data_IF_584547778703
#
_entry.id   IF_584547778703
#
_cell.length_a   1.000
_cell.length_b   1.000
_cell.length_c   1.000
_cell.angle_alpha   90.00
_cell.angle_beta   90.00
_cell.angle_gamma   90.00
#
_symmetry.space_group_name_H-M   'P 1'
#
loop_
_entity.id
_entity.type
_entity.pdbx_description
1 polymer ?
#
# COMPACT_ATOMS: atom_id res chain seq x y z
N UNK A 1 20.35 70.02 -1.31
CA UNK A 1 20.10 70.07 -0.38
C UNK A 1 18.76 69.11 -0.11
N UNK A 2 18.91 67.76 0.14
CA UNK A 2 18.20 67.10 2.05
C UNK A 2 17.02 67.28 1.73
N UNK A 3 16.01 65.80 1.77
CA UNK A 3 16.50 64.87 2.96
C UNK A 3 15.85 63.83 2.01
N UNK A 4 16.72 62.43 2.52
CA UNK A 4 15.84 61.00 2.28
C UNK A 4 15.32 60.86 3.54
N UNK A 5 13.93 60.50 3.42
CA UNK A 5 13.25 59.44 4.61
C UNK A 5 12.47 58.11 3.76
N UNK A 6 13.41 57.10 4.37
CA UNK A 6 13.42 55.58 4.41
C UNK A 6 12.12 55.80 5.36
N UNK A 7 11.08 54.65 4.40
CA UNK A 7 10.02 53.90 5.55
C UNK A 7 10.49 52.28 5.02
N UNK A 8 11.10 51.90 5.83
CA UNK A 8 11.36 50.35 6.34
C UNK A 8 9.96 50.03 6.72
N UNK A 9 9.38 48.93 5.80
CA UNK A 9 7.62 48.85 6.35
C UNK A 9 8.28 46.86 6.13
N UNK A 10 8.48 46.79 7.53
CA UNK A 10 8.89 45.05 7.53
C UNK A 10 7.53 44.49 7.82
N UNK A 11 6.87 43.86 6.64
CA UNK A 11 5.40 42.74 6.70
C UNK A 11 6.16 41.05 6.41
N UNK A 12 5.57 40.69 8.29
CA UNK A 12 6.42 39.51 8.46
C UNK A 12 5.51 38.84 7.30
N UNK A 13 6.11 37.61 6.74
CA UNK A 13 5.85 36.35 6.32
C UNK A 13 5.00 35.70 7.28
N UNK A 14 3.87 35.23 7.41
CA UNK A 14 2.44 34.62 7.69
C UNK A 14 3.22 33.37 6.70
N UNK A 15 4.19 32.41 7.50
CA UNK A 15 3.94 30.77 7.49
C UNK A 15 2.94 30.34 7.42
N UNK A 16 1.57 30.63 6.84
CA UNK A 16 0.90 28.98 7.41
C UNK A 16 1.63 27.89 7.18
N UNK A 17 2.17 27.48 8.43
CA UNK A 17 2.26 25.94 8.31
C UNK A 17 0.87 25.48 7.88
N UNK A 18 0.71 24.59 6.98
CA UNK A 18 -0.64 23.71 6.63
C UNK A 18 0.11 22.60 7.50
N UNK A 19 -0.84 22.47 8.47
CA UNK A 19 -0.62 21.14 9.31
C UNK A 19 -1.25 20.49 8.90
N UNK A 20 -0.78 19.32 7.84
CA UNK A 20 -1.48 17.83 6.74
C UNK A 20 -2.54 17.60 8.33
N UNK A 21 -4.38 17.42 7.90
CA UNK A 21 -5.50 17.12 8.51
C UNK A 21 -4.53 15.98 9.07
N UNK A 22 -4.26 15.73 10.46
CA UNK A 22 -4.17 14.90 11.18
C UNK A 22 -5.24 13.69 11.37
N UNK A 23 -6.46 13.90 10.40
CA UNK A 23 -7.82 13.40 10.83
C UNK A 23 -7.80 13.51 9.13
N UNK A 24 -7.36 13.19 8.23
CA UNK A 24 -8.47 12.71 6.99
C UNK A 24 -9.16 11.38 7.86
N UNK A 25 -10.43 11.95 8.19
CA UNK A 25 -11.68 10.90 8.77
C UNK A 25 -11.49 9.33 8.22
N UNK A 26 -10.74 8.52 8.32
CA UNK A 26 -11.20 7.62 8.27
C UNK A 26 -13.34 7.20 7.85
N UNK A 27 -13.44 7.13 7.00
CA UNK A 27 -14.71 7.08 6.52
C UNK A 27 -15.07 5.71 7.37
N UNK A 28 -15.15 5.53 8.30
CA UNK A 28 -15.42 4.15 8.84
C UNK A 28 -16.71 3.63 8.63
N UNK A 29 -17.66 4.43 8.00
CA UNK A 29 -19.52 4.27 7.48
C UNK A 29 -19.08 3.55 6.02
N UNK A 30 -17.98 3.67 5.43
CA UNK A 30 -17.85 2.71 4.22
C UNK A 30 -17.29 1.43 4.43
N UNK A 31 -16.57 1.19 5.32
CA UNK A 31 -16.58 -0.01 5.57
C UNK A 31 -17.56 -1.06 5.91
N UNK A 32 -17.65 -2.06 5.15
CA UNK A 32 -18.47 -3.28 5.89
C UNK A 32 -18.28 -3.52 7.25
N UNK A 33 -18.95 -4.18 8.42
CA UNK A 33 -18.70 -4.56 9.53
C UNK A 33 -17.92 -5.66 9.49
N UNK A 34 -16.18 -5.33 10.11
CA UNK A 34 -15.40 -6.53 9.74
C UNK A 34 -15.43 -7.21 10.63
N UNK A 35 -15.67 -8.67 10.08
CA UNK A 35 -16.26 -9.73 10.91
C UNK A 35 -15.21 -10.41 12.04
N UNK A 36 -14.05 -9.66 12.30
CA UNK A 36 -13.65 -9.97 13.40
C UNK A 36 -12.03 -8.95 13.15
N UNK A 37 -10.97 -9.64 14.22
CA UNK A 37 -9.48 -9.03 14.56
C UNK A 37 -8.74 -9.36 13.17
N UNK A 38 -7.85 -8.29 12.49
CA UNK A 38 -7.46 -8.66 11.29
C UNK A 38 -5.83 -8.24 11.86
N UNK A 39 -4.64 -8.60 10.40
CA UNK A 39 -3.45 -8.17 10.59
C UNK A 39 -3.59 -6.61 10.21
N UNK A 40 -2.10 -6.17 9.94
CA UNK A 40 -1.95 -4.87 9.52
C UNK A 40 -0.49 -5.21 8.48
N UNK A 41 -0.69 -4.17 7.55
CA UNK A 41 0.29 -4.20 6.56
C UNK A 41 1.53 -3.46 7.10
N UNK A 42 2.60 -3.95 7.26
CA UNK A 42 3.55 -3.49 7.84
C UNK A 42 4.68 -2.54 7.32
N UNK A 43 4.91 -3.27 5.67
CA UNK A 43 5.22 -2.47 4.71
C UNK A 43 4.72 -2.82 2.78
N UNK A 44 4.27 -2.19 2.28
CA UNK A 44 4.91 -0.52 2.37
C UNK A 44 3.78 0.54 2.47
N UNK A 45 4.27 1.07 3.37
CA UNK A 45 3.70 2.60 3.98
C UNK A 45 2.81 3.43 2.47
N UNK A 46 1.60 4.19 2.95
CA UNK A 46 1.16 4.04 1.98
C UNK A 46 1.69 5.70 1.54
N UNK A 47 2.44 5.96 0.05
CA UNK A 47 2.74 7.04 -0.48
C UNK A 47 4.08 6.23 -0.99
N UNK A 48 4.71 4.95 -0.85
CA UNK A 48 6.06 4.39 -1.17
C UNK A 48 5.85 4.27 -2.84
N UNK A 49 6.96 4.67 -3.23
CA UNK A 49 7.60 4.37 -4.97
C UNK A 49 7.82 3.19 -4.88
N UNK A 50 7.67 2.75 -6.19
CA UNK A 50 8.40 1.55 -6.45
C UNK A 50 9.07 1.50 -8.19
N UNK A 51 10.32 1.33 -8.48
CA UNK A 51 10.84 1.01 -9.43
C UNK A 51 10.72 0.50 -10.42
N UNK A 52 10.02 -0.21 -11.41
CA UNK A 52 10.16 -0.61 -12.79
C UNK A 52 10.99 -0.31 -13.39
N UNK A 53 12.02 -0.45 -12.88
CA UNK A 53 13.41 -0.48 -14.78
C UNK A 53 12.91 -1.50 -15.68
N UNK A 54 12.84 -1.08 -17.22
CA UNK A 54 11.72 -2.06 -18.26
C UNK A 54 11.92 -3.37 -18.36
N UNK A 55 10.79 -3.73 -18.32
CA UNK A 55 10.87 -5.30 -18.60
C UNK A 55 11.16 -6.34 -18.85
N UNK A 56 9.77 -7.07 -17.98
CA UNK A 56 10.06 -8.66 -17.64
C UNK A 56 9.79 -9.73 -19.33
N UNK A 57 10.01 -8.29 -19.80
CA UNK A 57 9.98 -9.13 -21.30
C UNK A 57 11.01 -9.12 -22.58
N UNK A 58 12.21 -8.10 -22.28
CA UNK A 58 13.07 -7.94 -22.83
C UNK A 58 14.19 -7.56 -22.99
N UNK A 59 14.81 -8.17 -21.87
CA UNK A 59 15.89 -8.31 -21.68
C UNK A 59 16.55 -9.55 -21.37
N UNK A 60 17.31 -10.43 -22.18
CA UNK A 60 17.90 -11.42 -22.25
C UNK A 60 18.97 -11.74 -20.85
N UNK A 61 18.36 -11.83 -19.43
CA UNK A 61 19.01 -11.69 -18.29
C UNK A 61 19.51 -10.61 -17.58
N UNK A 62 19.75 -9.59 -18.14
CA UNK A 62 20.53 -8.81 -17.36
C UNK A 62 19.53 -6.67 -17.96
N UNK A 63 18.55 -6.63 -16.73
CA UNK A 63 18.15 -5.22 -16.40
C UNK A 63 17.38 -5.47 -15.47
N UNK A 64 17.66 -4.36 -14.57
CA UNK A 64 16.85 -4.24 -13.17
C UNK A 64 15.90 -4.36 -12.64
N UNK A 65 15.33 -4.88 -11.91
CA UNK A 65 14.38 -5.12 -11.06
C UNK A 65 14.26 -4.90 -9.84
N UNK A 66 13.58 -4.05 -9.34
CA UNK A 66 12.88 -3.77 -8.26
C UNK A 66 11.48 -4.58 -8.09
N UNK A 67 11.75 -5.39 -7.24
CA UNK A 67 10.39 -6.08 -6.81
C UNK A 67 9.32 -5.35 -5.97
N UNK A 68 8.26 -4.98 -5.91
CA UNK A 68 7.72 -5.12 -5.07
C UNK A 68 7.24 -5.40 -3.89
N UNK A 69 7.80 -5.26 -2.80
CA UNK A 69 8.24 -5.75 -1.52
C UNK A 69 7.21 -5.15 -0.76
N UNK A 70 7.06 -6.37 -0.11
CA UNK A 70 5.25 -6.20 0.73
C UNK A 70 5.77 -7.05 2.46
N UNK A 71 4.86 -6.13 3.37
CA UNK A 71 5.08 -7.24 4.17
C UNK A 71 3.86 -7.02 5.51
N UNK A 72 3.22 -8.09 5.44
CA UNK A 72 2.00 -8.23 6.40
C UNK A 72 1.85 -8.71 7.68
N UNK A 73 1.65 -8.20 8.83
CA UNK A 73 1.76 -9.35 10.36
C UNK A 73 0.00 -9.18 10.31
N UNK A 74 0.21 -10.94 9.98
CA UNK A 74 -1.20 -11.61 10.36
C UNK A 74 -1.35 -11.46 11.70
N UNK A 75 -2.67 -12.30 12.02
CA UNK A 75 -3.02 -12.31 13.03
C UNK A 75 -3.12 -14.11 13.76
N UNK A 76 -2.78 -14.17 15.11
CA UNK A 76 -2.90 -15.63 15.84
C UNK A 76 -3.60 -15.42 17.02
N UNK A 77 -4.95 -15.55 17.34
CA UNK A 77 -6.14 -15.39 18.60
C UNK A 77 -6.27 -16.48 18.87
N UNK A 78 -5.86 -17.06 20.42
CA UNK A 78 -6.83 -18.67 20.75
C UNK A 78 -8.16 -18.44 20.88
N UNK A 79 -8.53 -17.22 21.24
CA UNK A 79 -10.24 -16.88 21.62
C UNK A 79 -11.14 -15.80 21.66
N UNK A 80 -11.38 -15.45 20.46
CA UNK A 80 -12.13 -16.97 19.72
C UNK A 80 -11.26 -17.22 18.76
N UNK A 81 -11.09 -18.56 18.37
CA UNK A 81 -10.01 -18.91 17.59
C UNK A 81 -9.66 -18.15 16.26
N UNK A 82 -9.16 -17.59 15.75
CA UNK A 82 -8.74 -16.66 14.23
C UNK A 82 -7.46 -16.25 14.13
N UNK A 83 -6.96 -17.24 12.88
CA UNK A 83 -6.01 -17.16 12.22
C UNK A 83 -5.88 -16.40 10.66
N UNK A 84 -4.62 -15.56 10.53
CA UNK A 84 -4.33 -15.24 9.15
C UNK A 84 -3.75 -16.63 8.64
N UNK A 85 -4.55 -17.41 7.23
CA UNK A 85 -3.97 -18.44 6.56
C UNK A 85 -3.67 -17.88 5.42
N UNK A 86 -3.33 -16.66 4.80
CA UNK A 86 -2.53 -15.77 3.85
C UNK A 86 -3.49 -14.92 3.53
N UNK A 87 -2.44 -14.35 2.30
CA UNK A 87 -3.27 -13.26 1.96
C UNK A 87 -3.51 -13.11 0.30
N UNK A 88 -4.32 -12.48 0.13
CA UNK A 88 -4.35 -12.00 -1.82
C UNK A 88 -3.52 -10.29 -1.80
N UNK A 89 -2.52 -10.25 -2.69
CA UNK A 89 -2.22 -8.89 -2.66
C UNK A 89 -2.49 -8.74 -4.52
N UNK A 90 -2.90 -7.54 -5.00
CA UNK A 90 -3.33 -6.96 -6.24
C UNK A 90 -2.99 -5.31 -6.32
N UNK A 91 -2.79 -4.97 -7.35
CA UNK A 91 -2.92 -3.52 -7.47
C UNK A 91 -3.61 -2.87 -8.47
N UNK A 92 -4.97 -2.15 -8.05
CA UNK A 92 -6.41 -1.59 -7.92
C UNK A 92 -6.09 0.03 -8.64
N UNK A 93 -6.35 0.14 -9.58
CA UNK A 93 -6.89 1.79 -10.48
C UNK A 93 -7.47 2.72 -9.51
N UNK A 94 -7.33 3.24 -9.19
CA UNK A 94 -8.00 4.33 -8.22
C UNK A 94 -8.77 5.31 -8.75
N UNK A 95 -8.70 5.33 -10.16
CA UNK A 95 -9.58 5.64 -11.30
C UNK A 95 -10.48 4.46 -12.24
N UNK A 96 -10.35 3.82 -11.92
CA UNK A 96 -11.00 2.42 -12.29
C UNK A 96 -10.54 2.14 -14.35
N UNK A 97 -10.19 2.83 -14.70
CA UNK A 97 -9.68 2.52 -15.80
C UNK A 97 -8.97 1.61 -16.39
N UNK A 98 -8.04 0.98 -15.12
CA UNK A 98 -7.61 -0.48 -15.68
C UNK A 98 -8.07 -1.34 -14.95
N UNK A 99 -8.07 -2.37 -15.55
CA UNK A 99 -8.57 -3.77 -14.00
C UNK A 99 -7.74 -3.75 -13.29
N UNK A 100 -7.98 -4.26 -11.65
CA UNK A 100 -7.39 -5.15 -10.98
C UNK A 100 -5.86 -5.82 -11.54
N UNK A 101 -5.07 -6.17 -11.00
CA UNK A 101 -3.77 -7.03 -11.16
C UNK A 101 -3.15 -7.93 -9.91
N UNK A 102 -3.17 -8.84 -10.15
CA UNK A 102 -3.22 -9.79 -9.16
C UNK A 102 -1.31 -10.08 -9.08
N UNK A 103 -0.59 -9.39 -7.87
CA UNK A 103 0.81 -10.06 -7.71
C UNK A 103 0.21 -11.19 -7.38
N UNK A 104 -0.14 -11.80 -6.54
CA UNK A 104 -0.73 -13.06 -5.71
C UNK A 104 -1.95 -13.86 -5.12
N UNK A 105 -2.18 -15.01 -4.94
CA UNK A 105 -3.07 -15.65 -4.31
C UNK A 105 -2.84 -16.52 -3.01
N UNK A 106 -3.86 -16.25 -2.25
CA UNK A 106 -3.81 -16.97 -1.03
C UNK A 106 -2.07 -16.95 -0.80
N UNK A 107 -1.19 -16.03 -0.81
CA UNK A 107 -0.03 -16.08 -0.02
C UNK A 107 0.24 -15.66 1.31
N UNK A 108 1.52 -16.91 1.31
CA UNK A 108 1.77 -17.26 3.26
C UNK A 108 2.06 -18.40 4.11
N UNK A 109 1.74 -18.16 5.22
CA UNK A 109 2.09 -19.61 5.54
C UNK A 109 1.35 -19.41 6.87
N UNK A 110 0.07 -20.28 7.42
CA UNK A 110 -0.17 -20.51 8.72
C UNK A 110 0.65 -20.32 9.66
N UNK A 111 2.00 -20.96 9.78
CA UNK A 111 2.76 -20.79 10.61
C UNK A 111 3.97 -19.83 10.91
N UNK A 112 3.42 -19.03 9.96
CA UNK A 112 4.29 -17.51 10.51
C UNK A 112 3.32 -16.23 10.20
N UNK A 113 2.91 -15.58 11.38
CA UNK A 113 2.56 -14.50 11.58
C UNK A 113 3.25 -12.74 10.12
N UNK A 114 4.50 -13.09 10.07
CA UNK A 114 4.83 -12.52 9.06
C UNK A 114 4.93 -13.15 7.65
N UNK A 115 4.05 -12.62 7.14
CA UNK A 115 4.32 -12.61 5.43
C UNK A 115 4.93 -11.77 5.25
N UNK A 116 5.67 -12.33 4.05
CA UNK A 116 7.19 -11.27 3.48
C UNK A 116 7.08 -12.00 1.64
N UNK A 117 6.93 -10.87 1.06
CA UNK A 117 7.06 -11.08 -0.48
C UNK A 117 7.79 -10.01 -1.46
N UNK A 118 8.39 -10.80 -2.20
CA UNK A 118 8.74 -10.00 -3.47
C UNK A 118 8.32 -10.18 -4.51
N UNK A 119 7.49 -9.03 -5.40
CA UNK A 119 6.84 -9.14 -6.71
C UNK A 119 7.46 -8.12 -7.94
N UNK A 120 7.39 -9.18 -9.20
CA UNK A 120 7.03 -8.16 -10.25
C UNK A 120 5.95 -7.56 -10.57
N UNK A 121 6.10 -6.25 -10.59
CA UNK A 121 4.91 -5.34 -11.22
C UNK A 121 4.56 -6.25 -12.64
N UNK A 122 3.15 -6.57 -12.61
CA UNK A 122 2.93 -6.82 -13.63
C UNK A 122 3.12 -5.85 -15.02
N UNK A 123 3.35 -6.26 -16.46
CA UNK A 123 3.77 -5.56 -17.28
C UNK A 123 2.66 -4.73 -17.76
N UNK A 124 3.25 -3.48 -17.58
CA UNK A 124 2.43 -2.45 -18.26
C UNK A 124 2.19 -1.27 -16.85
N UNK A 125 2.31 -2.17 -16.11
CA UNK A 125 1.68 -1.65 -14.43
C UNK A 125 2.52 -0.31 -14.13
N UNK A 126 2.26 0.64 -14.89
CA UNK A 126 3.10 2.37 -14.11
C UNK A 126 1.39 3.14 -13.93
N UNK A 127 2.42 4.09 -13.01
CA UNK A 127 1.14 5.01 -12.01
C UNK A 127 1.01 4.76 -11.06
N UNK A 128 -0.24 5.36 -10.31
CA UNK A 128 -0.87 5.27 -9.25
C UNK A 128 -1.87 4.35 -8.75
N UNK A 129 -1.53 3.26 -7.83
CA UNK A 129 -2.12 2.59 -7.55
C UNK A 129 -2.82 2.12 -6.05
N UNK A 130 -3.89 1.83 -5.78
CA UNK A 130 -3.98 1.06 -4.23
C UNK A 130 -3.67 -0.46 -4.50
N UNK A 131 -2.47 -0.68 -3.52
CA UNK A 131 -1.61 -2.38 -3.16
C UNK A 131 -3.01 -2.74 -1.95
N UNK A 132 -3.89 -3.59 -2.50
CA UNK A 132 -4.90 -3.73 -2.20
C UNK A 132 -4.46 -5.15 -1.36
N UNK A 133 -4.63 -5.83 0.02
CA UNK A 133 -4.21 -6.84 0.73
C UNK A 133 -6.02 -7.11 1.24
N UNK A 134 -6.03 -8.73 0.65
CA UNK A 134 -7.11 -8.75 1.22
C UNK A 134 -6.93 -10.53 2.07
N UNK A 135 -7.02 -10.49 3.01
CA UNK A 135 -6.99 -11.06 4.17
C UNK A 135 -7.92 -12.47 4.13
N UNK A 136 -6.81 -13.15 4.42
CA UNK A 136 -7.52 -15.13 5.06
C UNK A 136 -8.25 -15.08 6.01
N UNK A 137 -8.80 -15.70 6.51
CA UNK A 137 -8.95 -15.94 8.25
C UNK A 137 -9.47 -17.58 8.31
N UNK A 138 -8.89 -18.04 8.93
CA UNK A 138 -9.76 -18.99 9.63
C UNK A 138 -10.08 -18.75 11.03
N UNK A 139 -12.10 -18.95 10.74
CA UNK A 139 -12.44 -18.72 11.89
C UNK A 139 -12.93 -19.87 12.47
N UNK A 140 -12.48 -20.12 14.26
CA UNK A 140 -12.55 -21.32 14.97
C UNK A 140 -11.39 -22.48 14.23
N UNK A 141 -11.71 -23.50 15.31
CA UNK A 141 -11.02 -24.73 14.75
C UNK A 141 -12.00 -26.01 13.68
N UNK A 142 -12.90 -25.21 12.87
CA UNK A 142 -14.06 -25.90 11.74
C UNK A 142 -13.94 -25.27 10.50
N UNK A 143 -12.90 -24.66 10.15
CA UNK A 143 -12.30 -24.38 8.88
C UNK A 143 -13.15 -23.62 7.77
N UNK A 144 -14.15 -22.77 8.84
CA UNK A 144 -14.87 -21.22 7.87
C UNK A 144 -13.52 -20.31 7.78
N UNK A 145 -13.54 -20.41 6.58
CA UNK A 145 -12.49 -19.14 5.85
C UNK A 145 -13.64 -18.24 5.55
N UNK A 146 -13.12 -16.82 5.90
CA UNK A 146 -13.15 -15.54 5.95
C UNK A 146 -12.03 -14.62 4.88
N UNK A 147 -12.72 -14.16 3.86
CA UNK A 147 -11.73 -13.33 3.04
C UNK A 147 -12.51 -11.72 2.90
N UNK A 148 -11.53 -10.85 3.40
CA UNK A 148 -11.96 -9.90 3.31
C UNK A 148 -10.70 -8.81 2.99
N UNK A 149 -11.09 -7.16 2.75
CA UNK A 149 -10.11 -6.49 2.18
C UNK A 149 -9.59 -5.82 3.33
N UNK A 150 -8.17 -6.00 4.06
CA UNK A 150 -8.07 -5.75 5.11
C UNK A 150 -7.09 -4.03 5.33
N UNK A 151 -5.94 -4.04 4.28
CA UNK A 151 -5.71 -2.80 3.82
C UNK A 151 -5.66 -2.31 2.47
N UNK A 152 -5.13 -1.10 2.13
CA UNK A 152 -5.13 -1.14 0.72
C UNK A 152 -4.26 0.56 0.47
N UNK A 153 -2.93 0.39 0.84
CA UNK A 153 -1.94 1.52 0.73
C UNK A 153 -1.94 2.02 -0.52
N UNK A 154 -1.78 3.58 -0.69
CA UNK A 154 -1.50 3.71 -2.00
C UNK A 154 -0.07 4.06 -2.48
N UNK A 155 0.33 3.05 -3.36
CA UNK A 155 1.89 3.61 -3.69
C UNK A 155 1.65 4.18 -5.62
N UNK A 156 2.76 3.66 -5.77
CA UNK A 156 3.60 4.43 -7.23
C UNK A 156 4.57 3.54 -7.66
N UNK A 157 4.26 2.99 -9.01
CA UNK A 157 5.01 2.22 -9.74
C UNK A 157 5.81 3.56 -11.02
N UNK A 158 6.90 3.47 -10.80
CA UNK A 158 7.53 4.59 -11.43
C UNK A 158 8.48 3.20 -12.91
N UNK A 159 7.67 3.74 -13.96
CA UNK A 159 8.39 3.31 -14.64
C UNK A 159 9.56 3.90 -15.62
N UNK A 160 10.85 3.34 -15.70
CA UNK A 160 12.03 3.85 -15.78
C UNK A 160 12.26 3.50 -17.31
N UNK A 161 12.77 4.62 -18.70
CA UNK A 161 12.72 3.62 -19.60
C UNK A 161 14.30 2.70 -19.78
N UNK A 162 14.32 1.92 -20.38
CA UNK A 162 15.67 1.02 -20.41
C UNK A 162 16.84 2.02 -21.08
N UNK A 163 17.33 2.16 -20.71
CA UNK A 163 19.07 2.53 -21.04
C UNK A 163 19.82 2.10 -21.60
#
# INVERSE_FOLDING_TARGET
MLSFTTAITAILTVTAAVALPHREARNENALASRAGPSGYVVYPPGGTSFESMGGAESDNGAGGISFIHIQYQGIDVNSPYTQTIGVDVYLQDPTGVQPDQYLTYDFGNPNSLLIDGYFSPPSGACGDYNLVFVEHQNLGNFGDIIKFQAAAPAITIVCTPIQ
#
